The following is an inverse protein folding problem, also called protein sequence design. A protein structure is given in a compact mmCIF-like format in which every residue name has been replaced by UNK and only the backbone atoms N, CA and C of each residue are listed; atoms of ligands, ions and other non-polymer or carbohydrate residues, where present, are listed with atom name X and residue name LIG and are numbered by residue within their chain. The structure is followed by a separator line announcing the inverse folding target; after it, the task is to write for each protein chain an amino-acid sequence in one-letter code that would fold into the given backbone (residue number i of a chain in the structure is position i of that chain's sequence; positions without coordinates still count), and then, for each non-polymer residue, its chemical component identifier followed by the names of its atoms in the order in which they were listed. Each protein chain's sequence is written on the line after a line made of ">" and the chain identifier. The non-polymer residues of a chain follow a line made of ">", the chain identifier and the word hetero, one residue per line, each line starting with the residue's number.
data_IF_311281943370
#
_entry.id   IF_311281943370
#
_cell.length_a   1.000
_cell.length_b   1.000
_cell.length_c   1.000
_cell.angle_alpha   90.00
_cell.angle_beta   90.00
_cell.angle_gamma   90.00
#
_symmetry.space_group_name_H-M   'P 1'
#
loop_
_entity.id
_entity.type
_entity.pdbx_description
1 polymer ?
#
# COMPACT_ATOMS: atom_id res chain seq x y z
N UNK A 1 -13.73 20.68 11.30
CA UNK A 1 -12.35 20.24 12.18
C UNK A 1 -12.10 18.47 12.05
N UNK A 2 -10.84 18.21 12.20
CA UNK A 2 -10.50 16.67 12.28
C UNK A 2 -10.24 16.26 13.32
N UNK A 3 -10.66 15.46 13.92
CA UNK A 3 -10.36 14.57 15.25
C UNK A 3 -9.17 13.53 14.99
N UNK A 4 -9.06 13.12 16.25
CA UNK A 4 -7.97 11.89 16.16
C UNK A 4 -8.92 11.03 17.39
N UNK A 5 -8.67 9.93 17.36
CA UNK A 5 -9.03 8.72 18.42
C UNK A 5 -8.52 7.41 18.21
N UNK A 6 -7.88 7.11 19.33
CA UNK A 6 -7.17 5.89 19.60
C UNK A 6 -8.38 4.72 20.07
N UNK A 7 -8.68 3.79 19.44
CA UNK A 7 -9.54 2.11 20.06
C UNK A 7 -9.09 0.96 19.89
N UNK A 8 -9.35 0.42 20.64
CA UNK A 8 -9.27 -1.00 20.46
C UNK A 8 -10.13 -1.95 19.33
N UNK A 9 -9.96 -2.46 18.13
CA UNK A 9 -10.82 -3.12 17.55
C UNK A 9 -10.23 -4.60 17.13
N UNK A 10 -11.13 -5.48 17.00
CA UNK A 10 -11.02 -6.85 16.85
C UNK A 10 -11.47 -7.50 15.63
N UNK A 11 -10.01 -7.96 15.21
CA UNK A 11 -9.89 -8.31 14.19
C UNK A 11 -9.95 -9.79 13.85
N UNK A 12 -10.39 -11.17 13.37
CA UNK A 12 -9.64 -11.77 12.52
C UNK A 12 -8.53 -12.46 12.18
N UNK A 13 -7.52 -12.43 12.73
CA UNK A 13 -5.74 -12.83 12.54
C UNK A 13 -5.52 -13.76 12.17
N UNK A 14 -4.97 -13.90 11.36
CA UNK A 14 -3.74 -15.24 11.37
C UNK A 14 -2.18 -15.10 11.70
N UNK A 15 -1.70 -14.95 12.56
CA UNK A 15 -0.45 -14.71 12.76
C UNK A 15 0.58 -15.31 12.26
N UNK A 16 1.32 -14.25 12.09
CA UNK A 16 2.89 -15.17 11.56
C UNK A 16 4.00 -15.28 12.28
N UNK A 17 5.12 -16.47 12.32
CA UNK A 17 5.89 -16.91 13.66
C UNK A 17 6.90 -15.86 13.86
N UNK A 18 7.83 -15.47 14.89
CA UNK A 18 9.11 -14.58 15.03
C UNK A 18 10.04 -14.88 13.90
N UNK A 19 10.74 -14.09 13.60
CA UNK A 19 12.27 -14.23 12.98
C UNK A 19 12.79 -15.29 13.74
N UNK A 20 13.41 -16.18 12.62
CA UNK A 20 14.63 -16.77 13.04
C UNK A 20 15.71 -16.26 13.46
N UNK A 21 16.36 -16.82 15.05
CA UNK A 21 17.52 -15.31 15.37
C UNK A 21 19.00 -15.91 14.34
N UNK A 22 18.72 -16.87 14.05
CA UNK A 22 19.83 -17.52 13.00
C UNK A 22 19.90 -16.94 11.73
N UNK A 23 21.09 -16.29 11.17
CA UNK A 23 20.67 -16.30 9.37
C UNK A 23 21.00 -17.65 8.92
N UNK A 24 20.30 -17.21 8.00
CA UNK A 24 19.56 -17.77 6.70
C UNK A 24 20.02 -17.76 5.24
N UNK A 25 20.58 -19.12 4.98
CA UNK A 25 20.80 -18.25 3.16
C UNK A 25 19.75 -18.20 2.65
N UNK A 26 19.58 -16.96 1.53
CA UNK A 26 18.34 -16.70 0.50
C UNK A 26 17.53 -16.09 1.30
N UNK A 27 18.14 -15.05 2.71
CA UNK A 27 17.21 -14.50 3.50
C UNK A 27 17.83 -13.24 4.13
N UNK A 28 16.83 -11.85 4.16
CA UNK A 28 17.48 -10.81 4.39
C UNK A 28 17.21 -11.06 6.03
N UNK A 29 17.90 -10.43 6.53
CA UNK A 29 17.89 -9.58 8.21
C UNK A 29 15.86 -9.27 8.16
N UNK A 30 15.43 -9.54 9.09
CA UNK A 30 15.40 -10.27 10.15
C UNK A 30 15.05 -11.59 10.16
N UNK A 31 15.35 -12.56 9.47
CA UNK A 31 14.99 -13.86 8.54
C UNK A 31 14.13 -14.32 8.96
N UNK A 32 12.67 -13.79 8.66
CA UNK A 32 11.86 -14.69 8.60
C UNK A 32 11.73 -15.81 7.88
N UNK A 33 10.93 -16.86 8.82
CA UNK A 33 10.64 -17.89 8.22
C UNK A 33 9.93 -18.19 6.94
N UNK A 34 10.04 -19.01 5.84
CA UNK A 34 8.89 -19.06 4.81
C UNK A 34 7.90 -19.75 5.53
N UNK A 35 8.41 -20.43 5.85
CA UNK A 35 6.88 -21.38 6.51
C UNK A 35 6.13 -20.72 8.22
N UNK A 36 6.27 -19.74 8.05
CA UNK A 36 6.28 -18.82 9.59
C UNK A 36 4.68 -18.75 9.30
N UNK A 37 3.70 -18.59 8.61
CA UNK A 37 2.22 -18.45 8.80
C UNK A 37 1.49 -19.61 8.68
N UNK A 38 0.55 -19.38 9.32
CA UNK A 38 -0.44 -20.60 9.70
C UNK A 38 -2.02 -20.09 8.92
N UNK A 39 -2.68 -21.37 9.20
CA UNK A 39 -4.17 -21.31 8.79
C UNK A 39 -5.04 -21.09 9.23
N UNK A 40 -4.67 -21.11 10.82
CA UNK A 40 -5.44 -21.36 12.22
C UNK A 40 -5.29 -19.46 12.73
N UNK A 41 -6.93 -18.86 12.28
CA UNK A 41 -7.33 -17.72 12.60
C UNK A 41 -7.63 -17.70 14.40
N UNK A 42 -7.52 -16.51 14.85
CA UNK A 42 -7.94 -15.65 16.66
C UNK A 42 -8.35 -14.59 16.17
N UNK A 43 -9.34 -13.91 17.04
CA UNK A 43 -10.07 -13.13 17.46
C UNK A 43 -8.74 -12.06 18.02
N UNK A 44 -8.09 -11.14 17.51
CA UNK A 44 -6.61 -10.23 18.15
C UNK A 44 -7.29 -9.23 17.97
N UNK A 45 -7.43 -8.03 19.57
CA UNK A 45 -7.91 -6.67 19.20
C UNK A 45 -6.19 -6.39 18.82
N UNK A 46 -6.32 -5.28 17.66
CA UNK A 46 -5.61 -4.50 17.28
C UNK A 46 -5.60 -2.89 18.25
N UNK A 47 -4.62 -2.49 18.24
CA UNK A 47 -4.64 -0.56 18.55
C UNK A 47 -4.83 -0.06 17.07
N UNK A 48 -5.43 0.88 17.05
CA UNK A 48 -6.45 1.10 15.81
C UNK A 48 -6.22 2.75 16.04
N UNK A 49 -5.61 4.04 15.22
CA UNK A 49 -5.66 5.24 15.20
C UNK A 49 -6.78 5.61 14.07
N UNK A 50 -7.80 6.25 14.62
CA UNK A 50 -8.99 6.64 13.25
C UNK A 50 -8.80 8.43 13.58
N UNK A 51 -8.34 8.87 12.09
CA UNK A 51 -8.43 10.11 11.70
C UNK A 51 -10.22 10.47 11.10
N UNK A 52 -10.67 11.25 11.33
CA UNK A 52 -11.86 11.63 11.37
C UNK A 52 -12.44 13.09 11.29
N UNK A 53 -13.23 13.44 10.07
CA UNK A 53 -13.88 15.13 9.90
C UNK A 53 -15.08 14.69 9.55
N UNK A 54 -15.66 15.73 8.95
CA UNK A 54 -17.42 15.50 8.35
C UNK A 54 -17.44 14.38 6.87
N UNK A 55 -16.10 14.54 6.28
CA UNK A 55 -16.58 13.71 4.86
C UNK A 55 -15.41 12.57 4.65
N UNK A 56 -14.63 12.12 5.42
CA UNK A 56 -13.66 11.14 5.75
C UNK A 56 -13.13 10.82 6.77
N UNK A 57 -13.23 9.39 7.16
CA UNK A 57 -12.67 8.18 8.10
C UNK A 57 -11.34 7.75 7.59
N UNK A 58 -10.39 8.10 7.97
CA UNK A 58 -9.19 7.01 8.33
C UNK A 58 -8.17 6.11 9.10
N UNK A 59 -8.47 4.59 8.85
CA UNK A 59 -7.98 3.87 9.85
C UNK A 59 -6.05 3.66 9.56
N UNK A 60 -5.57 3.92 10.32
CA UNK A 60 -4.06 3.44 10.81
C UNK A 60 -3.98 2.53 12.31
N UNK A 61 -2.94 1.20 11.31
CA UNK A 61 -2.53 0.25 12.50
C UNK A 61 -0.87 0.18 12.74
N UNK A 62 -1.08 1.17 13.96
CA UNK A 62 0.47 1.12 14.55
C UNK A 62 1.67 0.09 14.83
N UNK A 63 0.48 -1.39 15.11
CA UNK A 63 1.52 -2.50 15.57
C UNK A 63 1.34 -3.13 13.65
N UNK A 64 0.88 -2.89 12.73
CA UNK A 64 1.33 -3.11 11.80
C UNK A 64 2.13 -2.44 10.71
N UNK A 65 3.34 -2.03 11.02
CA UNK A 65 3.96 -0.96 10.08
C UNK A 65 3.32 0.45 9.71
N UNK A 66 2.28 0.92 10.97
CA UNK A 66 1.90 2.31 10.84
C UNK A 66 0.78 2.35 9.21
N UNK A 67 1.16 1.42 8.63
CA UNK A 67 -0.41 0.98 7.64
C UNK A 67 -1.20 2.38 7.80
N UNK A 68 -1.94 2.98 6.65
CA UNK A 68 -3.23 3.37 6.49
C UNK A 68 -3.91 1.76 6.02
N UNK A 69 -4.97 1.58 7.08
CA UNK A 69 -5.70 -0.14 6.76
C UNK A 69 -6.64 0.65 6.22
N UNK A 70 -7.49 1.48 6.29
CA UNK A 70 -8.31 1.99 5.10
C UNK A 70 -8.79 3.51 5.55
N UNK A 71 -9.57 3.81 3.98
CA UNK A 71 -10.22 4.92 4.09
C UNK A 71 -11.29 5.24 3.59
N UNK A 72 -12.41 5.67 4.17
CA UNK A 72 -14.15 5.89 3.68
C UNK A 72 -14.12 7.08 3.29
N UNK A 73 -14.74 7.64 2.47
CA UNK A 73 -15.60 8.62 1.99
C UNK A 73 -17.41 8.21 2.90
N UNK A 74 -17.38 9.06 4.36
CA UNK A 74 -18.69 9.46 4.74
C UNK A 74 -19.80 9.40 4.02
N UNK A 75 -19.61 10.25 2.94
CA UNK A 75 -20.90 10.87 2.48
C UNK A 75 -21.91 9.50 1.46
N UNK A 76 -20.96 8.92 0.99
CA UNK A 76 -21.32 7.93 -0.15
C UNK A 76 -21.51 6.22 1.15
N UNK A 77 -20.49 6.26 2.05
CA UNK A 77 -19.54 5.31 2.49
C UNK A 77 -18.59 3.88 1.83
N UNK A 78 -18.26 4.72 0.76
CA UNK A 78 -17.54 3.82 -0.10
C UNK A 78 -16.42 3.80 0.28
N UNK A 79 -15.62 2.93 0.69
CA UNK A 79 -13.91 3.00 1.08
C UNK A 79 -13.32 3.37 -0.77
N UNK A 80 -12.43 4.46 -0.54
CA UNK A 80 -11.94 4.68 -1.67
C UNK A 80 -9.91 3.60 -1.17
N UNK A 81 -9.42 3.79 -0.16
CA UNK A 81 -8.07 2.48 0.21
C UNK A 81 -9.60 1.68 0.77
N UNK A 82 -8.42 0.08 0.02
CA UNK A 82 -9.11 -1.06 0.78
C UNK A 82 -8.40 -1.47 2.11
N UNK A 83 -9.89 -1.76 2.48
CA UNK A 83 -9.51 -2.23 3.67
C UNK A 83 -10.16 -3.63 4.15
N UNK A 84 -9.12 -4.24 4.37
CA UNK A 84 -9.27 -5.82 4.31
C UNK A 84 -9.70 -6.11 6.00
N UNK A 85 -11.05 -6.84 5.63
CA UNK A 85 -11.56 -7.44 6.96
C UNK A 85 -10.86 -8.81 7.59
N UNK A 86 -10.05 -9.03 7.13
CA UNK A 86 -8.83 -10.02 7.80
C UNK A 86 -7.46 -9.36 7.98
N UNK A 87 -6.90 -9.42 9.27
CA UNK A 87 -5.18 -9.65 9.43
C UNK A 87 -4.37 -10.72 9.03
N UNK A 88 -4.04 -10.66 7.69
CA UNK A 88 -3.30 -12.03 7.30
C UNK A 88 -2.36 -11.90 6.92
N UNK A 89 -1.03 -12.39 7.77
CA UNK A 89 0.22 -12.13 7.11
C UNK A 89 0.61 -13.57 6.28
N UNK A 90 1.40 -12.75 5.10
CA UNK A 90 2.28 -14.43 4.59
C UNK A 90 3.62 -13.45 4.32
N UNK A 91 4.29 -14.43 4.19
CA UNK A 91 5.66 -14.38 3.69
C UNK A 91 5.47 -14.15 1.48
N UNK A 92 5.34 -13.14 1.03
CA UNK A 92 5.37 -13.23 -0.37
C UNK A 92 7.03 -12.27 -0.88
N UNK A 93 7.44 -12.17 0.17
CA UNK A 93 8.14 -10.97 -0.25
C UNK A 93 10.00 -11.61 -0.11
N UNK A 94 11.22 -11.20 -0.37
CA UNK A 94 11.86 -11.73 0.34
C UNK A 94 12.65 -11.07 1.84
N UNK A 95 11.87 -9.85 2.51
CA UNK A 95 12.11 -9.76 3.47
C UNK A 95 11.07 -9.88 4.89
N UNK A 96 10.48 -10.63 4.32
CA UNK A 96 9.28 -11.42 5.13
C UNK A 96 7.69 -10.85 5.16
N UNK A 97 7.06 -11.20 6.15
CA UNK A 97 5.43 -11.17 5.67
C UNK A 97 4.85 -9.74 5.54
N UNK A 98 3.83 -9.58 5.16
CA UNK A 98 2.95 -8.64 4.99
C UNK A 98 1.81 -8.84 4.56
N UNK A 99 1.13 -7.82 5.10
CA UNK A 99 -0.58 -7.67 4.81
C UNK A 99 -0.89 -7.06 3.78
N UNK A 100 -1.86 -6.93 3.08
CA UNK A 100 -2.19 -6.66 1.87
C UNK A 100 -3.43 -5.82 2.01
N UNK A 101 -3.52 -5.03 1.19
CA UNK A 101 -4.78 -3.70 1.14
C UNK A 101 -4.10 -2.39 2.09
N UNK A 102 -5.15 -1.81 2.10
CA UNK A 102 -4.26 -0.46 2.66
C UNK A 102 -3.24 0.51 1.90
N UNK A 103 -2.83 1.22 2.58
CA UNK A 103 -1.42 2.03 2.05
C UNK A 103 -0.12 1.37 3.13
N UNK A 104 0.77 0.90 2.31
CA UNK A 104 2.00 0.31 2.94
C UNK A 104 2.58 1.16 2.48
N UNK A 105 4.08 1.78 3.45
CA UNK A 105 4.99 2.42 3.54
C UNK A 105 6.06 1.77 3.33
N UNK A 106 7.14 2.02 2.38
CA UNK A 106 8.67 1.22 2.34
C UNK A 106 9.20 2.11 2.11
N UNK A 107 10.16 1.64 2.88
CA UNK A 107 11.89 2.30 3.19
C UNK A 107 13.07 1.66 3.12
N UNK A 108 13.80 1.80 3.03
CA UNK A 108 15.27 1.18 3.37
C UNK A 108 15.89 0.25 1.70
N UNK A 109 16.03 -0.63 1.92
CA UNK A 109 17.22 -1.68 0.49
C UNK A 109 15.93 -1.87 -0.53
N UNK A 110 15.24 -2.31 -0.34
CA UNK A 110 14.94 -2.69 -1.74
C UNK A 110 13.55 -3.77 -1.27
N UNK A 111 12.09 -3.69 -1.90
CA UNK A 111 11.06 -4.38 -1.65
C UNK A 111 10.06 -4.07 -0.92
N UNK A 112 9.19 -5.22 -0.63
CA UNK A 112 8.51 -4.72 0.68
C UNK A 112 9.35 -4.57 2.33
N UNK A 113 9.16 -3.52 2.82
CA UNK A 113 10.21 -3.89 4.19
C UNK A 113 9.66 -4.21 5.16
N UNK A 114 10.91 -5.64 6.10
CA UNK A 114 10.23 -5.76 7.53
C UNK A 114 9.02 -5.25 8.24
N UNK A 115 9.62 -3.79 8.37
CA UNK A 115 8.53 -2.45 9.09
C UNK A 115 7.32 -2.51 8.74
N UNK A 116 6.79 -3.50 7.34
CA UNK A 116 5.33 -3.06 7.22
C UNK A 116 4.40 -4.11 8.07
N UNK A 117 5.40 -5.40 8.29
CA UNK A 117 4.82 -6.42 9.66
C UNK A 117 4.89 -6.34 11.29
N UNK A 118 5.62 -4.80 11.44
CA UNK A 118 6.15 -4.73 12.86
C UNK A 118 5.44 -3.38 13.40
N UNK A 119 5.36 -3.64 14.70
CA UNK A 119 5.01 -2.10 15.96
C UNK A 119 5.77 -1.52 14.98
N UNK A 120 5.52 -0.21 15.00
CA UNK A 120 6.24 1.77 14.77
C UNK A 120 6.16 2.13 15.99
N UNK A 121 6.77 3.15 16.20
CA UNK A 121 6.49 4.14 17.01
C UNK A 121 5.26 5.11 16.17
N UNK A 122 4.55 5.86 17.02
CA UNK A 122 3.68 6.92 16.79
C UNK A 122 3.28 8.19 17.57
N UNK A 123 2.44 8.98 16.93
CA UNK A 123 2.17 10.05 17.67
C UNK A 123 1.13 10.91 16.85
N UNK A 124 0.02 10.75 17.48
CA UNK A 124 -1.01 11.47 17.08
C UNK A 124 -1.53 12.81 17.86
N UNK A 125 -2.33 13.76 16.99
CA UNK A 125 -2.53 15.42 18.00
C UNK A 125 -3.47 16.18 16.72
N UNK A 126 -4.57 16.49 17.81
CA UNK A 126 -5.15 17.49 17.03
C UNK A 126 -4.41 18.60 16.73
N UNK A 127 -4.41 19.48 14.83
CA UNK A 127 -3.63 20.50 14.74
C UNK A 127 -4.04 21.65 15.49
N UNK A 128 -3.56 22.81 15.11
CA UNK A 128 -3.90 23.96 15.44
C UNK A 128 -4.97 24.94 14.40
N UNK A 129 -4.54 24.15 13.31
CA UNK A 129 -5.37 24.59 12.33
C UNK A 129 -6.54 23.99 11.79
N UNK A 130 -6.95 22.87 12.79
CA UNK A 130 -8.25 22.22 13.06
C UNK A 130 -8.11 20.63 12.17
N UNK A 131 -6.90 20.26 11.31
CA UNK A 131 -6.72 19.21 11.16
C UNK A 131 -5.86 17.92 12.17
N UNK A 132 -5.58 16.66 12.00
CA UNK A 132 -5.65 16.21 12.68
C UNK A 132 -4.28 14.63 11.92
N UNK A 133 -3.63 14.94 12.87
CA UNK A 133 -1.98 13.91 12.25
C UNK A 133 -1.87 12.44 12.85
N UNK A 134 -1.59 11.43 12.37
CA UNK A 134 -0.83 10.14 13.24
C UNK A 134 0.74 10.44 12.63
N UNK A 135 1.42 10.62 13.28
CA UNK A 135 2.56 10.40 12.84
C UNK A 135 3.48 9.23 12.96
N UNK A 136 3.44 8.63 12.25
CA UNK A 136 4.69 7.00 12.38
C UNK A 136 6.29 7.34 12.08
N UNK A 137 6.78 6.39 12.97
CA UNK A 137 8.23 6.43 12.40
C UNK A 137 9.07 5.01 12.84
N UNK A 138 10.01 4.94 12.59
CA UNK A 138 10.83 3.55 12.40
C UNK A 138 12.11 4.01 12.08
N UNK A 139 13.27 3.00 12.97
CA UNK A 139 14.25 3.05 12.86
C UNK A 139 14.46 1.84 12.05
N UNK A 140 15.25 1.81 10.61
CA UNK A 140 15.52 0.79 9.93
C UNK A 140 16.77 -0.10 10.45
N UNK A 141 17.14 -0.90 11.24
CA UNK A 141 18.02 -1.89 11.94
C UNK A 141 18.85 -2.30 10.59
N UNK A 142 18.59 -2.44 9.51
CA UNK A 142 19.59 -2.62 8.45
C UNK A 142 20.63 -1.49 8.42
N UNK A 143 20.32 -0.54 7.31
CA UNK A 143 21.02 0.68 7.07
C UNK A 143 20.82 1.28 8.25
N UNK A 144 20.28 1.57 9.17
CA UNK A 144 20.44 2.56 10.60
C UNK A 144 19.63 3.73 10.66
N UNK A 145 18.94 3.94 9.28
CA UNK A 145 18.31 5.32 8.60
C UNK A 145 16.55 5.32 9.40
N UNK A 146 16.25 5.95 9.77
CA UNK A 146 14.74 6.31 9.70
C UNK A 146 14.41 7.09 8.93
N UNK A 147 12.91 6.71 9.19
CA UNK A 147 11.99 7.35 8.31
C UNK A 147 10.70 7.86 9.17
N UNK A 148 9.89 8.12 8.86
CA UNK A 148 8.88 9.05 9.35
C UNK A 148 7.75 9.32 8.04
N UNK A 149 6.44 9.39 7.98
CA UNK A 149 5.19 9.48 7.87
C UNK A 149 4.00 10.29 8.22
N UNK A 150 3.95 11.83 8.38
CA UNK A 150 2.56 12.00 8.82
C UNK A 150 1.54 12.15 7.84
N UNK A 151 0.79 10.98 8.24
CA UNK A 151 -0.53 11.12 8.19
C UNK A 151 -1.62 12.18 8.51
N UNK A 152 -1.64 13.16 7.82
CA UNK A 152 -2.96 13.79 8.11
C UNK A 152 -3.92 14.69 7.29
N UNK A 153 -5.16 14.05 8.40
CA UNK A 153 -6.19 14.73 8.06
C UNK A 153 -6.68 16.51 7.71
N UNK A 154 -7.20 17.00 6.72
CA UNK A 154 -7.59 18.21 6.82
C UNK A 154 -8.95 18.63 7.73
N UNK A 155 -8.81 19.87 8.34
CA UNK A 155 -10.13 19.98 8.85
C UNK A 155 -11.67 19.52 7.95
N UNK A 156 -11.68 20.64 6.80
CA UNK A 156 -12.38 20.16 5.94
C UNK A 156 -11.58 19.81 4.80
N UNK A 157 -12.23 18.77 4.12
CA UNK A 157 -12.09 18.62 2.64
C UNK A 157 -12.12 16.57 2.57
N UNK A 158 -11.65 16.16 1.48
CA UNK A 158 -12.47 15.04 0.73
C UNK A 158 -10.91 13.96 0.75
N UNK A 159 -9.81 14.22 1.06
CA UNK A 159 -8.55 13.50 1.09
C UNK A 159 -7.82 13.83 2.51
N UNK A 160 -6.75 12.80 2.51
CA UNK A 160 -5.63 13.01 3.67
C UNK A 160 -4.58 13.13 3.03
N UNK A 161 -3.11 13.21 3.59
CA UNK A 161 -1.53 13.81 3.39
C UNK A 161 -1.18 12.88 4.09
N UNK A 162 -0.18 12.48 3.13
CA UNK A 162 1.01 11.10 3.90
C UNK A 162 2.43 12.24 3.27
N UNK A 163 2.98 12.81 4.49
CA UNK A 163 3.95 13.50 4.28
C UNK A 163 5.15 12.84 4.61
N UNK A 164 6.21 12.45 3.84
CA UNK A 164 7.75 11.45 4.30
C UNK A 164 8.54 12.05 4.48
N UNK A 165 9.50 11.65 5.63
CA UNK A 165 10.65 12.04 5.66
C UNK A 165 11.52 10.67 5.80
N UNK A 166 12.55 10.77 5.09
CA UNK A 166 13.84 9.51 5.18
C UNK A 166 15.05 10.27 5.57
N UNK A 167 15.52 9.88 6.92
CA UNK A 167 17.22 10.65 7.29
C UNK A 167 17.67 9.83 7.61
N UNK A 168 18.91 10.03 6.86
CA UNK A 168 20.34 8.97 7.27
C UNK A 168 21.42 9.15 8.84
N UNK A 169 21.07 8.90 9.60
CA UNK A 169 21.62 9.08 11.06
C UNK A 169 23.37 8.44 11.13
N UNK A 170 23.16 7.62 9.86
CA UNK A 170 24.63 6.81 9.96
C UNK A 170 25.62 7.48 9.45
N UNK A 171 27.37 7.37 9.38
CA UNK A 171 28.21 8.08 9.41
C UNK A 171 28.72 7.55 8.11
N UNK A 172 27.79 7.08 6.80
CA UNK A 172 27.84 6.06 5.38
C UNK A 172 26.24 6.47 4.59
N UNK A 173 27.20 6.62 3.56
CA UNK A 173 26.08 6.58 2.56
C UNK A 173 25.44 5.23 2.68
N UNK A 174 23.46 5.17 2.73
CA UNK A 174 23.16 3.88 2.87
C UNK A 174 22.59 3.71 1.36
N UNK A 175 21.90 2.57 1.27
CA UNK A 175 21.22 2.87 -0.67
C UNK A 175 19.25 3.24 -0.27
N UNK A 176 19.05 4.10 -0.62
CA UNK A 176 18.09 5.05 -0.97
C UNK A 176 16.55 4.41 -1.61
N UNK A 177 15.67 3.63 -1.28
CA UNK A 177 14.38 3.08 -1.36
C UNK A 177 13.42 3.59 -1.00
N UNK A 178 12.40 3.92 -1.32
CA UNK A 178 11.11 4.74 -1.08
C UNK A 178 9.88 4.60 -2.01
N UNK A 179 8.70 3.74 -1.65
CA UNK A 179 7.57 4.00 -2.34
C UNK A 179 6.52 3.73 -0.89
N UNK A 180 5.27 3.72 -2.15
CA UNK A 180 4.51 3.78 -1.10
C UNK A 180 2.72 2.90 -2.13
N UNK A 181 2.37 2.25 -1.51
CA UNK A 181 1.83 1.35 -1.96
C UNK A 181 0.20 1.19 -1.54
N UNK A 182 -0.92 1.72 -2.67
CA UNK A 182 -2.16 1.85 -2.20
C UNK A 182 -2.95 0.57 -2.58
N UNK A 183 -3.58 -0.07 -1.72
CA UNK A 183 -4.43 -0.90 -2.51
C UNK A 183 -6.17 -0.33 -2.29
N UNK A 184 -6.83 -0.49 -3.44
CA UNK A 184 -7.72 -0.39 -3.92
C UNK A 184 -8.71 -1.46 -4.44
N UNK A 185 -9.94 -1.54 -4.02
CA UNK A 185 -10.83 -2.85 -4.29
C UNK A 185 -10.72 -2.62 -6.08
N UNK A 186 -11.08 -4.42 -6.42
CA UNK A 186 -11.07 -4.31 -8.16
C UNK A 186 -12.69 -4.92 -8.68
N UNK A 187 -13.43 -4.55 -8.80
CA UNK A 187 -14.62 -4.69 -9.20
C UNK A 187 -14.78 -4.75 -10.90
N UNK A 188 -15.22 -5.44 -11.17
CA UNK A 188 -15.55 -5.46 -13.21
C UNK A 188 -15.84 -3.86 -13.60
N UNK A 189 -16.22 -3.23 -12.79
CA UNK A 189 -16.37 -1.72 -13.38
C UNK A 189 -14.71 -0.65 -13.19
N UNK A 190 -13.65 -1.03 -12.25
CA UNK A 190 -12.53 -0.58 -12.26
C UNK A 190 -12.03 -0.64 -13.07
N UNK A 191 -11.67 0.99 -13.50
CA UNK A 191 -10.74 1.70 -14.49
C UNK A 191 -9.35 2.20 -13.95
N UNK A 192 -8.24 1.83 -14.57
CA UNK A 192 -7.36 3.08 -14.07
C UNK A 192 -6.75 4.11 -15.09
N UNK A 193 -7.11 5.11 -14.20
CA UNK A 193 -6.54 6.62 -14.41
C UNK A 193 -5.13 7.03 -14.51
N UNK A 194 -4.44 6.53 -14.98
CA UNK A 194 -3.19 6.62 -15.27
C UNK A 194 -2.84 7.54 -16.80
N UNK A 195 -2.18 8.78 -16.52
CA UNK A 195 -1.99 9.73 -18.01
C UNK A 195 -0.38 9.21 -18.17
N UNK A 196 -0.54 8.92 -19.40
CA UNK A 196 0.45 8.25 -19.84
C UNK A 196 0.25 7.64 -21.48
N UNK A 197 1.46 7.35 -22.03
CA UNK A 197 1.30 6.62 -23.67
C UNK A 197 2.22 5.39 -23.59
N UNK A 198 2.65 4.56 -22.17
CA UNK A 198 3.24 3.48 -22.72
C UNK A 198 3.17 3.18 -21.33
N UNK A 199 3.75 1.66 -21.25
CA UNK A 199 4.45 0.95 -20.20
C UNK A 199 5.39 0.75 -19.91
N UNK A 200 6.08 0.42 -19.32
CA UNK A 200 7.43 -0.22 -19.12
C UNK A 200 7.49 -1.47 -17.79
N UNK A 201 7.69 -2.59 -18.42
CA UNK A 201 7.56 -3.69 -17.74
C UNK A 201 8.72 -4.03 -16.93
N UNK A 202 8.38 -4.92 -15.74
CA UNK A 202 9.89 -5.11 -14.86
C UNK A 202 10.81 -5.69 -15.89
N UNK A 203 11.00 -6.68 -16.87
CA UNK A 203 11.97 -7.09 -17.88
C UNK A 203 12.17 -5.81 -18.64
N UNK A 204 11.83 -5.05 -18.58
CA UNK A 204 12.63 -3.77 -19.33
C UNK A 204 12.12 -3.27 -20.70
N UNK A 205 10.46 -4.14 -21.42
CA UNK A 205 9.68 -4.27 -22.11
C UNK A 205 8.86 -3.26 -22.07
N UNK A 206 8.73 -2.12 -23.17
CA UNK A 206 7.69 -0.87 -23.54
C UNK A 206 6.50 -1.91 -23.90
N UNK A 207 5.58 -1.59 -24.08
CA UNK A 207 4.23 -1.44 -24.39
C UNK A 207 3.31 -0.26 -24.96
N UNK A 208 2.71 -0.34 -25.42
CA UNK A 208 1.87 0.89 -25.57
C UNK A 208 0.43 0.72 -24.03
N UNK A 209 0.15 2.04 -23.90
CA UNK A 209 -1.09 2.27 -22.93
C UNK A 209 -1.75 3.46 -23.67
N UNK A 210 -3.39 3.44 -23.00
CA UNK A 210 -3.76 2.26 -21.97
C UNK A 210 -3.95 1.16 -23.21
N UNK A 211 -4.16 1.30 -24.85
CA UNK A 211 -4.57 -0.30 -25.62
C UNK A 211 -3.37 -0.46 -25.46
N UNK A 212 -2.76 -1.75 -25.46
CA UNK A 212 -2.10 -2.78 -25.74
C UNK A 212 -2.10 -3.35 -26.75
N UNK A 213 -1.53 -2.67 -27.76
CA UNK A 213 -1.53 -3.62 -29.60
C UNK A 213 -1.01 -4.96 -29.40
N UNK A 214 -0.16 -5.41 -29.02
CA UNK A 214 0.36 -7.19 -29.09
C UNK A 214 -0.64 -7.97 -28.54
N UNK A 215 -1.68 -7.12 -27.15
CA UNK A 215 -2.66 -8.06 -26.72
C UNK A 215 -3.89 -7.66 -27.30
N UNK A 216 -3.86 -6.59 -27.59
CA UNK A 216 -5.35 -6.11 -28.59
C UNK A 216 -6.31 -5.85 -27.26
N UNK A 217 -5.64 -5.56 -26.10
CA UNK A 217 -6.64 -5.12 -24.66
C UNK A 217 -6.23 -3.47 -24.28
N UNK A 218 -7.51 -2.81 -24.04
CA UNK A 218 -7.38 -2.02 -22.81
C UNK A 218 -6.95 -2.27 -22.06
N UNK A 219 -5.15 -2.10 -21.26
CA UNK A 219 -5.36 -2.56 -19.94
C UNK A 219 -5.45 -1.55 -18.76
N UNK A 220 -5.94 0.24 -19.11
CA UNK A 220 -6.25 0.65 -18.37
C UNK A 220 -8.25 -0.29 -17.59
N UNK A 221 -8.93 -1.21 -18.23
CA UNK A 221 -9.98 -1.87 -17.68
C UNK A 221 -9.25 -3.15 -16.87
N UNK A 222 -9.57 -3.09 -15.58
CA UNK A 222 -9.52 -4.22 -14.69
C UNK A 222 -9.42 -5.31 -15.16
N UNK A 223 -10.99 -5.56 -15.46
CA UNK A 223 -11.17 -6.96 -16.46
C UNK A 223 -10.56 -7.21 -17.36
N UNK A 224 -9.61 -6.27 -18.41
CA UNK A 224 -9.03 -6.60 -19.62
C UNK A 224 -7.94 -7.14 -19.30
N UNK A 225 -7.27 -6.95 -18.14
CA UNK A 225 -6.24 -7.54 -17.63
C UNK A 225 -6.19 -8.90 -17.02
N UNK A 226 -7.03 -10.35 -18.03
CA UNK A 226 -7.14 -11.57 -17.60
C UNK A 226 -5.90 -12.14 -17.48
N UNK A 227 -4.42 -11.80 -17.51
CA UNK A 227 -3.56 -12.68 -17.58
C UNK A 227 -3.63 -14.10 -16.95
N UNK A 228 -2.40 -14.94 -17.05
CA UNK A 228 -2.17 -16.00 -16.43
C UNK A 228 -1.68 -15.71 -14.98
N UNK A 229 -0.64 -14.35 -15.06
CA UNK A 229 0.13 -13.61 -14.18
C UNK A 229 0.19 -12.82 -13.73
N UNK A 230 -0.32 -12.21 -12.35
CA UNK A 230 0.08 -10.78 -12.05
C UNK A 230 0.46 -9.96 -12.87
N UNK A 231 0.10 -9.01 -12.95
CA UNK A 231 1.26 -7.92 -13.84
C UNK A 231 1.65 -6.28 -12.91
N UNK A 232 2.62 -5.84 -13.43
CA UNK A 232 3.50 -4.70 -12.78
C UNK A 232 3.13 -3.73 -13.78
N UNK A 233 2.75 -2.57 -13.91
CA UNK A 233 3.17 -1.47 -14.84
C UNK A 233 3.94 -0.55 -14.74
N UNK A 234 4.45 0.11 -15.02
CA UNK A 234 5.44 1.43 -14.97
C UNK A 234 4.93 2.21 -15.86
N UNK A 235 3.74 2.97 -15.57
CA UNK A 235 2.90 4.00 -16.99
C UNK A 235 3.86 5.52 -16.92
N UNK A 236 4.52 5.52 -17.64
CA UNK A 236 5.39 6.75 -18.39
C UNK A 236 4.70 7.37 -19.56
N UNK A 237 5.24 8.37 -19.86
CA UNK A 237 4.68 9.27 -21.22
C UNK A 237 4.36 10.38 -20.99
N UNK A 238 3.74 11.01 -19.78
CA UNK A 238 3.58 12.34 -18.88
C UNK A 238 3.80 13.09 -17.71
N UNK A 239 3.45 14.17 -17.81
CA UNK A 239 4.22 15.32 -16.33
C UNK A 239 3.23 15.59 -15.44
N UNK A 240 1.98 14.69 -15.93
CA UNK A 240 1.00 15.14 -14.77
C UNK A 240 0.98 14.59 -13.39
N UNK A 241 0.13 15.17 -12.62
CA UNK A 241 0.70 15.15 -11.18
C UNK A 241 -0.28 14.41 -10.56
N UNK A 242 -1.10 13.73 -10.90
CA UNK A 242 -2.30 12.42 -10.57
C UNK A 242 -2.09 11.36 -11.52
N UNK A 243 -3.41 10.49 -10.42
CA UNK A 243 -3.24 8.90 -11.17
C UNK A 243 -4.09 8.19 -10.14
N UNK A 244 -4.64 7.43 -10.89
CA UNK A 244 -6.08 7.08 -10.02
C UNK A 244 -6.81 6.12 -10.20
N UNK A 245 -7.97 5.61 -9.82
CA UNK A 245 -9.22 4.52 -10.45
C UNK A 245 -10.30 5.27 -10.46
N UNK A 246 -10.87 4.93 -11.05
CA UNK A 246 -12.53 5.26 -11.36
C UNK A 246 -13.33 3.56 -11.65
N UNK A 247 -14.48 3.67 -10.39
CA UNK A 247 -15.87 2.87 -10.22
C UNK A 247 -16.55 3.28 -10.97
N UNK A 248 -16.69 2.59 -12.60
CA UNK A 248 -18.20 3.52 -13.21
C UNK A 248 -19.35 3.25 -12.59
N UNK A 249 -20.04 2.21 -12.64
CA UNK A 249 -21.03 1.78 -12.20
C UNK A 249 -21.36 2.41 -10.47
N UNK A 250 -20.54 3.05 -9.96
CA UNK A 250 -20.85 3.37 -8.80
C UNK A 250 -20.42 5.06 -8.76
N UNK A 251 -20.26 5.55 -9.99
CA UNK A 251 -19.76 6.91 -9.61
C UNK A 251 -18.95 7.48 -8.70
N UNK A 252 -18.00 6.68 -8.84
CA UNK A 252 -16.52 6.98 -7.85
C UNK A 252 -15.40 6.77 -8.11
N UNK A 253 -14.32 7.56 -7.35
CA UNK A 253 -13.12 7.40 -7.86
C UNK A 253 -12.05 7.97 -7.09
N UNK A 254 -10.58 7.64 -6.94
CA UNK A 254 -9.72 7.49 -5.47
C UNK A 254 -8.69 8.18 -6.73
N UNK A 255 -8.13 9.24 -6.22
CA UNK A 255 -6.63 10.19 -6.59
C UNK A 255 -5.68 9.81 -6.34
N UNK A 256 -4.24 9.64 -6.48
CA UNK A 256 -3.52 9.97 -5.86
C UNK A 256 -2.94 11.67 -6.62
N UNK A 257 -2.41 12.67 -5.61
CA UNK A 257 -2.11 13.60 -6.64
C UNK A 257 -0.55 14.19 -5.05
N UNK A 258 0.25 14.43 -6.33
CA UNK A 258 1.68 14.31 -5.75
C UNK A 258 2.35 15.29 -7.04
N UNK A 259 3.62 16.11 -6.53
CA UNK A 259 4.70 17.02 -7.33
C UNK A 259 4.82 15.55 -8.08
N UNK A 260 5.60 15.91 -9.40
CA UNK A 260 6.04 14.80 -9.89
C UNK A 260 7.86 14.40 -9.78
N UNK A 261 8.49 15.59 -9.59
CA UNK A 261 9.95 15.98 -9.15
C UNK A 261 9.51 14.45 -7.76
N UNK A 262 8.93 14.49 -6.71
CA UNK A 262 8.96 13.81 -5.67
C UNK A 262 8.07 12.53 -5.73
N UNK A 263 7.63 12.14 -6.59
CA UNK A 263 6.84 10.91 -7.10
C UNK A 263 7.42 10.65 -8.59
N UNK A 264 8.37 10.86 -8.98
CA UNK A 264 8.30 10.42 -10.46
C UNK A 264 8.11 8.62 -10.63
N UNK A 265 8.01 7.60 -9.89
CA UNK A 265 7.53 6.60 -10.25
C UNK A 265 6.02 6.21 -9.76
N UNK A 266 5.36 5.81 -10.91
CA UNK A 266 3.77 5.27 -10.72
C UNK A 266 3.48 4.23 -11.45
N UNK A 267 3.15 3.02 -10.80
CA UNK A 267 2.92 1.84 -10.84
C UNK A 267 1.84 1.33 -10.80
N UNK A 268 1.16 0.45 -11.46
CA UNK A 268 -0.03 -0.44 -11.33
C UNK A 268 0.79 -1.69 -11.13
N UNK A 269 -0.16 -2.71 -9.74
CA UNK A 269 -0.13 -3.52 -9.93
C UNK A 269 -1.56 -4.74 -9.81
N UNK A 270 -1.57 -5.57 -10.49
CA UNK A 270 -3.12 -6.43 -10.31
C UNK A 270 -2.85 -7.95 -10.04
N UNK A 271 -3.71 -8.23 -9.34
CA UNK A 271 -3.88 -9.72 -9.04
C UNK A 271 -4.08 -10.44 -10.75
N UNK A 272 -3.57 -11.94 -10.74
CA UNK A 272 -4.41 -12.52 -11.89
C UNK A 272 -5.78 -12.61 -12.09
N UNK A 273 -6.65 -12.40 -13.14
CA UNK A 273 -7.54 -12.84 -13.08
C UNK A 273 -8.09 -14.58 -14.15
N UNK A 274 -6.88 -15.29 -13.01
CA UNK A 274 -7.33 -16.59 -13.36
C UNK A 274 -7.35 -17.45 -12.02
N UNK A 275 -7.15 -18.84 -12.05
CA UNK A 275 -6.16 -19.84 -11.00
C UNK A 275 -5.98 -19.33 -9.74
N UNK A 276 -4.81 -18.42 -10.32
CA UNK A 276 -3.98 -18.18 -9.79
C UNK A 276 -4.53 -16.80 -8.46
N UNK A 277 -5.05 -16.01 -9.14
CA UNK A 277 -5.67 -14.82 -8.54
C UNK A 277 -6.74 -15.53 -7.55
N UNK A 278 -7.23 -16.69 -7.74
CA UNK A 278 -8.59 -16.59 -7.05
C UNK A 278 -7.50 -17.40 -5.66
N UNK A 279 -6.30 -17.68 -5.71
CA UNK A 279 -5.66 -18.53 -4.83
C UNK A 279 -5.03 -17.44 -3.66
N UNK A 280 -4.84 -16.87 -4.66
CA UNK A 280 -4.11 -15.17 -3.80
C UNK A 280 -5.12 -14.48 -3.00
N UNK A 281 -5.97 -14.59 -3.72
CA UNK A 281 -7.52 -13.44 -2.90
C UNK A 281 -7.91 -14.41 -1.57
N UNK A 282 -8.05 -15.99 -1.50
CA UNK A 282 -8.13 -16.79 -0.40
C UNK A 282 -7.04 -16.48 0.40
N UNK A 283 -6.06 -16.61 0.37
CA UNK A 283 -4.73 -16.25 0.62
C UNK A 283 -3.97 -15.35 1.55
N UNK A 284 -5.04 -13.99 1.00
CA UNK A 284 -4.64 -12.76 1.30
C UNK A 284 -5.79 -12.14 2.03
N UNK A 285 -7.44 -12.12 1.69
CA UNK A 285 -8.01 -11.75 2.37
C UNK A 285 -9.60 -12.25 2.71
N UNK A 286 -9.73 -13.78 2.58
CA UNK A 286 -10.28 -14.74 2.93
C UNK A 286 -11.58 -15.13 2.17
N UNK A 287 -11.55 -14.53 0.67
CA UNK A 287 -12.08 -14.53 -0.73
C UNK A 287 -13.39 -13.35 -0.25
N UNK A 288 -12.86 -12.01 0.66
CA UNK A 288 -13.64 -11.10 0.46
C UNK A 288 -13.51 -9.92 -1.01
N UNK A 289 -12.48 -10.57 -1.89
CA UNK A 289 -12.25 -9.99 -3.27
C UNK A 289 -11.36 -9.21 -3.24
N UNK A 290 -11.00 -9.50 -4.53
CA UNK A 290 -9.59 -8.88 -5.27
C UNK A 290 -9.15 -7.35 -4.70
N UNK A 291 -8.31 -6.82 -4.90
CA UNK A 291 -7.37 -5.83 -4.51
C UNK A 291 -6.39 -5.14 -5.54
N UNK A 292 -6.24 -4.11 -6.11
CA UNK A 292 -5.30 -4.09 -6.83
C UNK A 292 -4.26 -2.64 -6.63
N UNK A 293 -3.00 -2.43 -6.94
CA UNK A 293 -2.26 -1.87 -5.62
C UNK A 293 -1.91 -0.35 -6.77
N UNK A 294 -2.25 0.58 -6.36
CA UNK A 294 -1.68 1.58 -7.68
C UNK A 294 -0.16 2.52 -6.60
N UNK A 295 0.91 2.22 -6.74
CA UNK A 295 1.84 2.28 -6.37
C UNK A 295 2.43 3.84 -6.75
N UNK A 296 3.44 4.45 -6.11
CA UNK A 296 4.18 6.05 -6.33
C UNK A 296 5.38 5.77 -5.18
N UNK A 297 6.52 5.99 -5.71
CA UNK A 297 7.87 6.15 -5.42
C UNK A 297 8.86 7.05 -5.73
N UNK A 298 9.50 7.63 -5.51
CA UNK A 298 10.96 8.79 -5.41
C UNK A 298 11.29 8.15 -6.51
N UNK A 299 11.94 7.06 -6.59
CA UNK A 299 12.72 6.57 -7.54
C UNK A 299 11.39 6.15 -9.18
N UNK A 300 12.20 6.06 -10.18
CA UNK A 300 11.20 5.75 -10.87
C UNK A 300 10.98 4.54 -11.54
N UNK A 301 12.30 3.44 -11.36
CA UNK A 301 12.49 2.07 -11.39
C UNK A 301 11.87 1.73 -9.74
N UNK A 302 11.07 0.61 -9.39
CA UNK A 302 11.26 0.28 -7.95
C UNK A 302 11.99 -1.03 -7.87
N UNK A 303 12.87 -1.53 -8.78
CA UNK A 303 13.61 -2.99 -8.80
C UNK A 303 15.18 -2.37 -8.56
#
# INVERSE_FOLDING_TARGET
>A
RATVREVRTVYKTYPFSDPNPIAVRGKIYPYFRYDGFTDRAEDKAWNVVVLENDYVAVTIMPEIGGKVWGATDKTTGLAYIYDNDVVKFRDISLRGPWTSGGIEFNYGVVGHSPTTSYPVDYLTRENADGSASCIIRMLDLLTRTTWSVDIRLPADGIWFETNSVWHNSSGVSQPYYSWANSGVSATEDLEFVYPGTMVVRHDGTIHDWPYDREYGKDLSKWRENNFLWSKSYHIVGTRDKYFGTWWADRNFGMMHYSERDDKPGRKMFSWALSDQGDIWEELLTDNAGQYVELQSGRLFNQN
#
